data_IF_894829954477
#
_entry.id   IF_894829954477
#
_cell.length_a   1.000
_cell.length_b   1.000
_cell.length_c   1.000
_cell.angle_alpha   90.00
_cell.angle_beta   90.00
_cell.angle_gamma   90.00
#
_symmetry.space_group_name_H-M   'P 1'
#
loop_
_entity.id
_entity.type
_entity.pdbx_description
1 polymer ?
#
# COMPACT_ATOMS: atom_id res chain seq x y z
N UNK A 1 -9.98 -14.29 10.19
CA UNK A 1 -10.69 -12.84 11.13
C UNK A 1 -9.59 -11.77 10.22
N UNK A 2 -9.80 -10.58 10.79
CA UNK A 2 -9.17 -9.91 10.08
C UNK A 2 -7.71 -9.74 10.72
N UNK A 3 -6.49 -9.23 10.05
CA UNK A 3 -5.33 -9.60 10.24
C UNK A 3 -4.55 -10.75 10.19
N UNK A 4 -5.45 -11.76 9.87
CA UNK A 4 -4.58 -13.59 9.70
C UNK A 4 -4.47 -13.64 8.76
N UNK A 5 -3.09 -14.50 8.61
CA UNK A 5 -2.22 -14.91 7.83
C UNK A 5 -2.89 -16.20 7.12
N UNK A 6 -2.99 -15.82 5.47
CA UNK A 6 -3.87 -16.82 4.80
C UNK A 6 -2.97 -17.68 4.08
N UNK A 7 -2.68 -18.92 3.75
CA UNK A 7 -2.48 -19.85 3.15
C UNK A 7 -2.65 -19.66 1.46
N UNK A 8 -2.52 -19.76 0.09
CA UNK A 8 -2.81 -19.87 -0.98
C UNK A 8 -4.34 -20.57 -0.99
N UNK A 9 -5.35 -20.41 -1.56
CA UNK A 9 -6.15 -21.28 -1.73
C UNK A 9 -7.31 -21.50 -0.62
N UNK A 10 -6.95 -20.69 0.74
CA UNK A 10 -7.59 -20.32 2.11
C UNK A 10 -8.91 -20.12 1.59
N UNK A 11 -9.96 -20.78 2.17
CA UNK A 11 -11.39 -20.25 1.99
C UNK A 11 -11.58 -19.21 2.76
N UNK A 12 -11.83 -17.64 2.17
CA UNK A 12 -12.27 -16.47 2.60
C UNK A 12 -13.99 -16.43 3.32
N UNK A 13 -14.70 -16.86 2.50
CA UNK A 13 -15.98 -16.89 2.83
C UNK A 13 -16.98 -17.86 1.81
N UNK A 14 -18.43 -18.16 2.40
CA UNK A 14 -19.10 -18.64 1.72
C UNK A 14 -20.66 -17.97 1.54
N UNK A 15 -20.39 -18.00 -0.10
CA UNK A 15 -21.35 -17.09 -0.82
C UNK A 15 -22.58 -18.27 -0.72
N UNK A 16 -23.86 -18.12 -0.77
CA UNK A 16 -25.35 -18.38 -0.99
C UNK A 16 -25.17 -18.00 -2.62
N UNK A 17 -25.70 -19.16 -3.14
CA UNK A 17 -25.87 -18.77 -4.96
C UNK A 17 -27.44 -19.56 -5.21
N UNK A 18 -27.82 -19.56 -5.96
CA UNK A 18 -29.06 -19.87 -7.05
C UNK A 18 -28.85 -21.46 -6.93
N UNK A 19 -27.54 -21.87 -7.17
CA UNK A 19 -27.40 -23.09 -7.62
C UNK A 19 -26.20 -24.09 -6.13
N UNK A 20 -26.64 -23.46 -5.02
CA UNK A 20 -26.37 -23.89 -3.78
C UNK A 20 -24.84 -22.76 -3.23
N UNK A 21 -24.70 -23.50 -2.27
CA UNK A 21 -23.70 -22.73 -1.45
C UNK A 21 -21.96 -22.58 -2.40
N UNK A 22 -21.81 -21.46 -2.22
CA UNK A 22 -19.85 -21.07 -3.19
C UNK A 22 -18.77 -20.87 -2.22
N UNK A 23 -17.91 -21.52 -2.13
CA UNK A 23 -16.33 -20.97 -1.45
C UNK A 23 -15.87 -19.94 -2.11
N UNK A 24 -15.48 -18.65 -1.79
CA UNK A 24 -14.55 -17.80 -2.63
C UNK A 24 -13.18 -18.34 -1.78
N UNK A 25 -12.30 -18.48 -2.12
CA UNK A 25 -11.03 -18.75 -1.98
C UNK A 25 -9.93 -17.43 -2.12
N UNK A 26 -9.02 -17.60 -1.51
CA UNK A 26 -7.53 -16.29 -1.71
C UNK A 26 -6.95 -17.10 -2.64
N UNK A 27 -6.33 -16.26 -4.04
CA UNK A 27 -5.93 -16.88 -4.98
C UNK A 27 -3.92 -17.25 -4.10
N UNK A 28 -4.09 -16.16 -3.71
CA UNK A 28 -2.36 -16.17 -3.41
C UNK A 28 -2.55 -15.95 -1.95
N UNK A 29 -0.98 -16.55 -0.96
CA UNK A 29 -1.01 -15.95 0.53
C UNK A 29 -1.03 -15.03 0.61
N UNK A 30 -1.37 -14.63 1.82
CA UNK A 30 -1.25 -13.04 1.91
C UNK A 30 -1.68 -12.31 3.80
N UNK A 31 -2.11 -11.59 4.43
CA UNK A 31 -2.31 -11.32 5.48
C UNK A 31 -4.08 -10.88 5.72
N UNK A 32 -5.04 -11.37 5.59
CA UNK A 32 -5.98 -10.22 5.52
C UNK A 32 -6.26 -8.99 6.60
N UNK A 33 -6.33 -8.07 5.66
CA UNK A 33 -6.71 -6.56 5.59
C UNK A 33 -7.94 -6.40 6.37
N UNK A 34 -8.62 -6.55 5.54
CA UNK A 34 -10.32 -6.09 5.71
C UNK A 34 -11.30 -7.20 5.21
N UNK A 35 -12.54 -7.05 5.98
CA UNK A 35 -13.52 -8.24 5.10
C UNK A 35 -14.53 -7.69 4.38
N UNK A 36 -14.87 -7.20 3.12
CA UNK A 36 -15.79 -5.84 3.19
C UNK A 36 -17.11 -6.70 3.21
N UNK A 37 -17.42 -8.19 2.82
CA UNK A 37 -18.64 -8.42 2.92
C UNK A 37 -19.01 -9.20 4.20
N UNK A 38 -20.16 -8.60 4.85
CA UNK A 38 -20.39 -9.35 6.19
C UNK A 38 -21.10 -9.85 5.65
N UNK A 39 -21.83 -11.17 6.93
CA UNK A 39 -22.82 -11.72 6.88
C UNK A 39 -24.16 -11.40 6.52
N UNK A 40 -25.05 -11.75 5.73
CA UNK A 40 -26.43 -11.62 4.81
C UNK A 40 -25.78 -10.24 3.95
N UNK A 41 -24.67 -10.00 3.35
CA UNK A 41 -24.71 -8.93 2.41
C UNK A 41 -25.03 -9.66 1.05
N UNK A 42 -25.77 -8.91 -0.22
CA UNK A 42 -25.96 -9.89 -1.34
C UNK A 42 -24.49 -9.32 -2.21
N UNK A 43 -23.78 -9.42 -2.45
CA UNK A 43 -22.64 -9.67 -3.85
C UNK A 43 -22.98 -9.60 -4.86
N UNK A 44 -22.18 -9.40 -6.01
CA UNK A 44 -22.30 -9.83 -7.33
C UNK A 44 -21.08 -10.00 -7.88
N UNK A 45 -20.56 -11.07 -8.89
CA UNK A 45 -19.83 -11.00 -9.46
C UNK A 45 -19.09 -9.72 -9.90
N UNK A 46 -17.59 -9.55 -9.33
CA UNK A 46 -16.82 -7.98 -9.71
C UNK A 46 -16.84 -7.67 -8.27
N UNK A 47 -17.94 -7.67 -7.66
CA UNK A 47 -17.49 -7.36 -5.61
C UNK A 47 -16.26 -8.16 -4.89
N UNK A 48 -15.88 -6.68 -4.57
CA UNK A 48 -14.86 -6.86 -3.50
C UNK A 48 -15.32 -7.08 -2.36
N UNK A 49 -14.74 -8.85 -1.87
CA UNK A 49 -15.12 -8.52 -0.67
C UNK A 49 -14.39 -8.57 0.46
N UNK A 50 -13.25 -9.29 0.20
CA UNK A 50 -11.83 -8.77 0.89
C UNK A 50 -10.45 -8.50 0.53
N UNK A 51 -9.53 -7.66 1.41
CA UNK A 51 -8.14 -7.43 0.80
C UNK A 51 -7.20 -8.05 1.27
N UNK A 52 -6.75 -8.67 0.85
CA UNK A 52 -4.93 -9.14 1.12
C UNK A 52 -3.66 -8.21 1.01
N UNK A 53 -3.55 -8.24 2.13
CA UNK A 53 -2.06 -7.34 2.26
C UNK A 53 -0.95 -9.10 1.91
N UNK A 54 -0.37 -8.86 0.39
CA UNK A 54 0.68 -10.10 0.17
C UNK A 54 2.02 -9.94 1.16
N UNK A 55 2.04 -11.06 2.11
CA UNK A 55 3.70 -11.17 2.66
C UNK A 55 4.23 -12.34 2.35
N UNK A 56 5.37 -11.54 1.76
CA UNK A 56 6.59 -12.96 0.94
C UNK A 56 7.28 -13.17 1.88
N UNK A 57 7.74 -12.47 2.90
CA UNK A 57 8.53 -13.07 3.96
C UNK A 57 8.54 -11.65 5.21
N UNK A 58 9.03 -11.90 5.63
CA UNK A 58 9.10 -11.05 7.48
C UNK A 58 10.05 -9.72 7.18
N UNK A 59 10.94 -10.26 5.93
CA UNK A 59 12.61 -9.28 5.54
C UNK A 59 12.05 -8.47 4.26
N UNK A 60 10.42 -8.91 3.87
CA UNK A 60 10.16 -7.47 3.00
C UNK A 60 10.22 -6.18 3.30
N UNK A 61 10.75 -5.18 2.41
CA UNK A 61 11.30 -4.01 3.04
C UNK A 61 9.64 -3.10 2.76
N UNK A 62 9.20 -2.47 3.43
CA UNK A 62 8.17 -1.37 3.44
C UNK A 62 8.33 -0.10 2.22
N UNK A 63 7.36 -0.17 1.38
CA UNK A 63 7.33 0.73 0.06
C UNK A 63 6.47 1.90 0.30
N UNK A 64 7.03 3.44 -0.13
CA UNK A 64 6.16 4.45 -0.30
C UNK A 64 6.43 3.96 -2.02
N UNK A 65 4.72 4.65 -2.24
CA UNK A 65 4.59 5.51 -3.33
C UNK A 65 4.17 6.42 -3.41
N UNK A 66 5.49 7.40 -4.40
CA UNK A 66 4.96 9.04 -4.46
C UNK A 66 4.59 8.97 -6.29
N UNK A 67 3.84 10.19 -6.17
CA UNK A 67 3.50 10.74 -7.76
C UNK A 67 4.00 11.96 -8.05
N UNK A 68 5.14 11.69 -8.73
CA UNK A 68 5.94 12.81 -8.94
C UNK A 68 5.13 13.55 -10.24
N UNK A 69 4.86 15.07 -10.38
CA UNK A 69 4.66 15.68 -11.53
C UNK A 69 5.31 14.73 -13.19
N UNK A 70 4.38 14.61 -13.96
CA UNK A 70 4.89 13.74 -15.54
C UNK A 70 6.38 14.16 -15.84
N UNK A 71 6.54 15.86 -15.81
CA UNK A 71 7.75 16.42 -16.34
C UNK A 71 9.08 16.15 -15.54
N UNK A 72 8.92 15.64 -14.41
CA UNK A 72 10.05 15.66 -13.42
C UNK A 72 10.25 13.76 -13.32
N UNK A 73 9.21 12.90 -13.97
CA UNK A 73 9.73 11.23 -13.66
C UNK A 73 10.90 11.18 -14.88
N UNK A 74 11.67 12.41 -15.54
CA UNK A 74 12.66 11.95 -16.13
C UNK A 74 13.95 12.25 -15.29
N UNK A 75 14.27 12.99 -14.16
CA UNK A 75 15.10 13.60 -13.46
C UNK A 75 15.27 12.78 -12.19
N UNK A 76 14.63 12.01 -11.89
CA UNK A 76 14.41 10.98 -10.74
C UNK A 76 15.79 9.88 -10.95
N UNK A 77 16.51 9.66 -10.57
CA UNK A 77 17.09 8.60 -10.74
C UNK A 77 16.93 7.78 -9.65
N UNK A 78 16.99 5.79 -10.32
CA UNK A 78 17.25 4.74 -8.73
C UNK A 78 17.98 5.23 -8.02
N UNK A 79 17.81 4.61 -7.01
CA UNK A 79 18.91 4.74 -5.63
C UNK A 79 18.93 6.37 -5.09
N UNK A 80 18.55 7.22 -5.61
CA UNK A 80 18.41 8.72 -4.98
C UNK A 80 17.88 8.28 -3.51
N UNK A 81 18.43 9.28 -2.66
CA UNK A 81 18.04 9.06 -1.04
C UNK A 81 16.69 10.39 -1.38
N UNK A 82 16.06 9.55 -0.76
CA UNK A 82 14.32 10.18 -0.12
C UNK A 82 14.24 10.72 1.17
N UNK A 83 13.51 12.08 1.47
CA UNK A 83 13.47 12.12 2.96
C UNK A 83 11.76 12.25 2.43
N UNK A 84 11.10 11.19 3.32
CA UNK A 84 9.59 11.53 3.80
C UNK A 84 9.11 12.13 4.95
N UNK A 85 7.97 13.51 4.84
CA UNK A 85 7.01 14.15 6.51
C UNK A 85 6.29 12.78 5.99
N UNK A 86 5.62 12.03 6.87
CA UNK A 86 4.27 11.08 6.96
C UNK A 86 3.46 11.60 8.42
N UNK A 87 2.07 12.04 7.81
CA UNK A 87 1.25 12.57 8.53
C UNK A 87 0.88 12.10 10.01
N UNK A 88 1.00 10.39 10.18
CA UNK A 88 1.58 9.82 11.48
C UNK A 88 2.39 10.07 12.20
N UNK A 89 3.58 10.89 11.93
CA UNK A 89 4.71 10.82 12.35
C UNK A 89 5.18 12.67 12.68
N UNK A 90 5.06 13.91 13.28
CA UNK A 90 4.93 15.41 12.89
C UNK A 90 6.02 14.90 12.70
N UNK A 91 6.36 16.03 11.99
CA UNK A 91 7.88 16.29 11.17
C UNK A 91 9.00 17.13 12.64
N UNK A 92 8.32 17.86 13.15
CA UNK A 92 8.53 18.84 14.15
C UNK A 92 9.22 18.05 15.27
N UNK A 93 8.12 17.03 15.33
CA UNK A 93 8.91 15.60 16.64
C UNK A 93 9.66 15.08 16.38
N UNK A 94 9.53 13.96 15.20
CA UNK A 94 10.51 12.86 15.06
C UNK A 94 11.31 12.97 13.24
N UNK A 95 10.82 13.96 12.82
CA UNK A 95 12.19 14.66 11.57
C UNK A 95 10.95 13.80 10.26
N UNK A 96 11.89 13.42 9.43
CA UNK A 96 11.51 12.52 8.29
C UNK A 96 12.58 11.57 8.29
N UNK A 97 11.31 10.36 7.61
CA UNK A 97 12.04 9.11 7.44
C UNK A 97 12.53 9.21 6.02
N UNK A 98 13.84 8.05 5.92
CA UNK A 98 14.58 8.01 5.25
C UNK A 98 14.40 6.62 4.16
N UNK A 99 14.59 7.06 3.18
CA UNK A 99 14.30 5.73 1.54
C UNK A 99 15.17 6.03 1.19
N UNK A 100 15.19 5.50 0.15
CA UNK A 100 15.37 5.27 -1.72
C UNK A 100 15.09 4.80 -2.82
N UNK A 101 14.54 5.48 -4.29
CA UNK A 101 14.29 5.25 -5.14
C UNK A 101 14.44 4.23 -5.24
N UNK A 102 13.30 3.02 -5.85
CA UNK A 102 14.21 1.46 -5.97
C UNK A 102 13.47 1.57 -7.55
N UNK A 103 12.55 2.29 -7.80
CA UNK A 103 11.86 2.29 -9.51
C UNK A 103 11.26 3.76 -9.34
N UNK A 104 11.24 4.08 -10.85
CA UNK A 104 10.45 4.88 -11.41
C UNK A 104 9.46 4.86 -12.70
N UNK A 105 8.21 4.69 -12.32
CA UNK A 105 7.20 4.80 -13.40
C UNK A 105 7.68 4.98 -14.82
N UNK A 106 7.37 4.54 -15.86
CA UNK A 106 8.06 4.78 -17.57
C UNK A 106 7.14 5.70 -18.29
N UNK A 107 6.01 5.86 -17.78
CA UNK A 107 4.57 6.07 -18.30
C UNK A 107 4.30 6.89 -17.02
N UNK A 108 3.42 8.30 -17.46
CA UNK A 108 2.54 8.90 -16.45
C UNK A 108 1.20 7.88 -16.76
N UNK A 109 0.58 8.28 -15.21
CA UNK A 109 -0.41 6.91 -14.63
C UNK A 109 -2.09 8.48 -14.87
N UNK A 110 -2.87 7.58 -15.63
CA UNK A 110 -4.00 8.57 -15.16
C UNK A 110 -4.89 8.81 -13.88
N UNK A 111 -6.07 9.33 -13.59
CA UNK A 111 -6.62 9.06 -12.69
C UNK A 111 -7.28 7.84 -12.70
N UNK A 112 -7.74 7.15 -13.42
CA UNK A 112 -8.35 5.52 -13.25
C UNK A 112 -7.41 4.87 -12.77
N UNK A 113 -6.16 4.64 -13.16
CA UNK A 113 -5.09 3.64 -12.68
C UNK A 113 -4.52 4.14 -11.35
N UNK A 114 -5.09 5.08 -10.93
CA UNK A 114 -4.23 5.67 -9.34
C UNK A 114 -5.36 5.14 -8.81
N UNK A 115 -6.57 5.39 -8.64
CA UNK A 115 -7.34 5.50 -8.12
C UNK A 115 -7.48 3.86 -7.93
N UNK A 116 -7.43 2.88 -9.25
CA UNK A 116 -7.55 1.37 -8.65
C UNK A 116 -6.54 0.90 -7.74
N UNK A 117 -5.21 1.59 -8.14
CA UNK A 117 -4.19 1.49 -7.00
C UNK A 117 -4.61 1.77 -5.58
N UNK A 118 -5.07 3.23 -5.00
CA UNK A 118 -5.32 3.51 -3.75
C UNK A 118 -6.61 3.44 -3.18
N UNK A 119 -7.75 2.74 -3.96
CA UNK A 119 -8.56 2.71 -3.43
C UNK A 119 -10.26 3.61 -3.74
N UNK A 120 -9.30 5.14 -3.53
CA UNK A 120 -9.57 6.02 -3.62
C UNK A 120 -9.79 7.07 -4.53
N UNK A 121 -11.43 7.46 -5.42
CA UNK A 121 -10.85 7.92 -6.36
C UNK A 121 -11.02 9.40 -6.35
N UNK A 122 -11.54 10.40 -4.93
CA UNK A 122 -11.22 11.53 -4.60
C UNK A 122 -9.48 11.97 -4.31
N UNK A 123 -8.94 11.31 -4.02
CA UNK A 123 -7.61 11.38 -3.76
C UNK A 123 -6.79 10.72 -4.57
N UNK A 124 -7.04 10.12 -6.15
CA UNK A 124 -6.31 9.85 -7.00
C UNK A 124 -6.57 11.16 -7.90
N UNK A 125 -7.93 11.74 -7.89
CA UNK A 125 -8.44 13.34 -8.78
C UNK A 125 -7.36 14.12 -7.78
N UNK A 126 -7.15 13.81 -6.39
CA UNK A 126 -5.72 15.17 -6.09
C UNK A 126 -4.72 15.25 -6.67
N UNK A 127 -4.01 13.77 -6.89
CA UNK A 127 -2.69 13.37 -7.44
C UNK A 127 -2.89 13.96 -8.87
N UNK A 128 -4.05 13.62 -9.54
CA UNK A 128 -3.82 14.11 -11.17
C UNK A 128 -4.39 15.45 -11.48
N UNK A 129 -4.43 16.55 -10.70
CA UNK A 129 -5.02 18.08 -10.52
C UNK A 129 -3.81 18.91 -11.60
N UNK A 130 -2.73 18.16 -11.49
CA UNK A 130 -1.33 19.03 -12.02
C UNK A 130 -1.06 18.39 -13.74
N UNK A 131 -2.45 17.09 -14.43
CA UNK A 131 -2.08 16.38 -15.17
C UNK A 131 -1.11 15.07 -14.96
N UNK A 132 -1.14 14.40 -15.41
CA UNK A 132 -1.20 12.92 -15.08
C UNK A 132 0.45 12.45 -14.22
N UNK A 133 0.47 12.23 -13.11
CA UNK A 133 2.27 12.00 -12.75
C UNK A 133 2.51 10.59 -13.12
N UNK A 134 4.01 10.58 -12.53
CA UNK A 134 4.29 9.58 -12.75
C UNK A 134 5.20 8.68 -10.82
N UNK A 135 5.09 7.63 -11.23
CA UNK A 135 4.88 6.61 -9.97
C UNK A 135 6.29 6.91 -9.73
N UNK A 136 6.00 7.16 -8.33
CA UNK A 136 8.23 6.42 -7.79
C UNK A 136 8.12 5.62 -6.45
N UNK A 137 8.83 4.47 -6.97
CA UNK A 137 8.52 3.39 -5.83
C UNK A 137 9.85 3.65 -4.62
N UNK A 138 9.56 3.92 -3.89
CA UNK A 138 10.68 4.21 -2.20
C UNK A 138 10.58 3.18 -1.49
N UNK A 139 12.01 2.50 -1.50
CA UNK A 139 12.33 1.18 0.33
C UNK A 139 12.61 2.15 1.15
N UNK A 140 11.60 2.46 2.06
CA UNK A 140 11.85 2.75 3.58
C UNK A 140 13.34 1.97 3.87
N UNK A 141 14.51 2.84 4.56
CA UNK A 141 15.68 2.02 5.32
C UNK A 141 14.96 1.94 5.90
N UNK A 142 15.67 0.48 6.77
CA UNK A 142 15.34 0.19 8.16
C UNK A 142 15.99 0.12 9.22
N UNK A 143 15.83 0.52 10.08
CA UNK A 143 16.48 0.54 11.44
C UNK A 143 16.63 -0.06 12.59
N UNK A 144 16.85 -1.05 13.10
CA UNK A 144 16.40 -1.91 14.08
C UNK A 144 16.40 -1.38 15.25
N UNK A 145 17.27 0.37 15.74
CA UNK A 145 18.06 0.47 16.81
C UNK A 145 16.54 1.66 17.30
N UNK A 146 14.87 1.62 16.08
CA UNK A 146 14.26 2.30 16.51
C UNK A 146 12.99 1.21 16.21
N UNK A 147 12.11 2.02 17.66
CA UNK A 147 10.59 1.34 17.84
C UNK A 147 9.63 0.91 16.42
N UNK A 148 9.74 2.19 15.27
CA UNK A 148 9.06 2.05 14.21
C UNK A 148 9.77 1.20 12.97
N UNK A 149 10.92 0.48 13.82
CA UNK A 149 11.80 -0.08 12.79
C UNK A 149 12.52 0.09 11.18
N UNK A 150 12.04 1.76 11.13
CA UNK A 150 12.94 2.11 10.13
C UNK A 150 13.69 3.45 10.66
N UNK A 151 14.69 3.73 9.46
CA UNK A 151 15.52 5.05 9.81
C UNK A 151 14.72 6.69 9.87
N UNK A 152 15.10 7.64 10.80
CA UNK A 152 14.40 8.84 10.54
C UNK A 152 15.75 9.16 10.86
N UNK A 153 15.87 11.33 10.84
CA UNK A 153 16.21 12.04 11.35
C UNK A 153 16.30 12.46 12.20
N UNK A 154 15.64 12.02 13.20
CA UNK A 154 15.48 11.67 14.73
C UNK A 154 15.95 10.55 15.28
N UNK A 155 16.82 10.72 16.01
CA UNK A 155 17.35 9.51 17.05
C UNK A 155 16.56 8.57 17.44
N UNK A 156 15.38 8.43 17.22
CA UNK A 156 14.41 7.64 18.07
C UNK A 156 13.23 6.93 17.23
N UNK A 157 12.84 8.29 16.23
CA UNK A 157 12.24 7.81 15.40
C UNK A 157 10.84 7.91 16.46
N UNK A 158 9.42 7.59 15.81
CA UNK A 158 8.06 7.22 16.53
C UNK A 158 8.05 6.17 17.09
N UNK A 159 7.09 6.03 18.26
CA UNK A 159 7.27 4.70 19.44
C UNK A 159 6.61 3.92 18.81
N UNK A 160 6.24 3.53 17.25
CA UNK A 160 5.66 3.05 16.89
C UNK A 160 5.75 2.91 15.04
N UNK A 161 5.14 1.68 15.05
CA UNK A 161 5.23 0.74 13.50
C UNK A 161 4.43 1.83 12.59
N UNK A 162 5.02 1.88 11.48
CA UNK A 162 4.18 2.66 10.37
C UNK A 162 3.27 1.66 9.65
N UNK A 163 2.17 1.78 9.87
CA UNK A 163 0.92 0.37 9.16
C UNK A 163 0.58 0.73 7.57
#
# INVERSE_FOLDING_TARGET
KENQLLSPNATLLTIRTERGDREITALDGGRLTTLLAGVGSVVRTGTDVASLEQVRGADEPLLAVLYAPGGSGSTIPVGAPVDLAVSSAPRERYGVLHGKVRAVGRVPQDQRRIAAFLGDAQLAARFTRAGDPVAVVVELRKDAATESGHAWSSTGGPPFRLD
#
